data_IF_679173104463
#
_entry.id   IF_679173104463
#
_cell.length_a   1.000
_cell.length_b   1.000
_cell.length_c   1.000
_cell.angle_alpha   90.00
_cell.angle_beta   90.00
_cell.angle_gamma   90.00
#
_symmetry.space_group_name_H-M   'P 1'
#
loop_
_entity.id
_entity.type
_entity.pdbx_description
1 polymer ?
#
# COMPACT_ATOMS: atom_id res chain seq x y z
N UNK A 1 16.51 -5.14 -2.86
CA UNK A 1 16.20 -3.97 -2.26
C UNK A 1 15.51 -4.56 -0.72
N UNK A 2 15.28 -3.75 0.29
CA UNK A 2 14.75 -4.26 1.50
C UNK A 2 13.74 -4.15 1.56
N UNK A 3 12.76 -5.18 1.90
CA UNK A 3 11.33 -5.14 1.52
C UNK A 3 10.50 -3.91 2.15
N UNK A 4 10.94 -3.26 3.14
CA UNK A 4 11.08 -1.44 4.10
C UNK A 4 10.86 -0.49 2.84
N UNK A 5 11.60 -0.66 2.01
CA UNK A 5 11.58 0.67 1.29
C UNK A 5 11.03 0.08 0.14
N UNK A 6 10.12 -1.32 -0.43
CA UNK A 6 9.39 -1.42 -1.49
C UNK A 6 7.89 -1.22 -0.42
N UNK A 7 7.78 -1.04 0.57
CA UNK A 7 6.76 -0.82 1.58
C UNK A 7 6.37 0.72 0.84
N UNK A 8 7.65 1.83 1.41
CA UNK A 8 7.60 3.12 1.51
C UNK A 8 7.51 3.15 0.16
N UNK A 9 7.58 2.63 -0.64
CA UNK A 9 7.70 3.08 -2.56
C UNK A 9 5.91 2.56 -2.54
N UNK A 10 5.72 1.77 -2.52
CA UNK A 10 3.90 1.85 -2.84
C UNK A 10 3.26 2.64 -2.02
N UNK A 11 3.75 2.97 -0.76
CA UNK A 11 2.65 3.87 -0.10
C UNK A 11 2.95 5.28 -0.92
N UNK A 12 4.38 5.84 -1.21
CA UNK A 12 4.22 6.76 -1.76
C UNK A 12 3.16 7.01 -3.21
N UNK A 13 3.55 5.71 -3.83
CA UNK A 13 2.41 5.82 -5.21
C UNK A 13 1.09 5.71 -5.00
N UNK A 14 0.34 5.25 -3.94
CA UNK A 14 -0.77 5.12 -3.12
C UNK A 14 -1.08 6.97 -2.98
N UNK A 15 -0.30 7.94 -2.59
CA UNK A 15 -0.52 8.79 -2.13
C UNK A 15 -0.77 9.67 -4.07
N UNK A 16 0.26 9.55 -4.49
CA UNK A 16 0.17 10.13 -6.21
C UNK A 16 -0.91 9.32 -6.55
N UNK A 17 -1.61 8.49 -6.22
CA UNK A 17 -2.63 7.98 -6.87
C UNK A 17 -4.15 8.84 -6.42
N UNK A 18 -3.75 10.02 -5.39
CA UNK A 18 -5.24 10.46 -5.29
C UNK A 18 -4.91 9.82 -3.85
N UNK A 19 -5.03 8.76 -2.53
CA UNK A 19 -5.35 8.20 -1.94
C UNK A 19 -4.67 9.25 -0.43
N UNK A 20 -5.39 9.54 0.25
CA UNK A 20 -4.89 10.58 1.78
C UNK A 20 -3.91 9.49 2.28
N UNK A 21 -3.14 10.10 3.22
CA UNK A 21 -2.63 9.25 4.58
C UNK A 21 -3.14 9.04 5.43
N UNK A 22 -4.68 9.05 5.76
CA UNK A 22 -5.04 8.26 6.51
C UNK A 22 -6.15 6.99 6.03
N UNK A 23 -5.85 6.85 4.92
CA UNK A 23 -6.49 5.77 4.10
C UNK A 23 -5.57 4.99 3.51
N UNK A 24 -3.89 5.03 3.39
CA UNK A 24 -2.79 4.23 3.34
C UNK A 24 -2.38 3.75 4.56
N UNK A 25 -2.72 4.05 5.82
CA UNK A 25 -2.65 3.85 7.34
C UNK A 25 -3.37 3.01 7.60
N UNK A 26 -5.16 3.08 7.42
CA UNK A 26 -6.05 2.19 7.27
C UNK A 26 -5.87 1.03 6.68
N UNK A 27 -4.96 1.17 5.08
CA UNK A 27 -4.64 0.11 4.28
C UNK A 27 -3.43 -1.19 5.06
N UNK A 28 -2.54 -0.38 5.72
CA UNK A 28 -1.63 -0.65 6.32
C UNK A 28 -2.16 -1.83 7.85
N UNK A 29 -2.95 -1.13 8.51
CA UNK A 29 -3.72 -1.57 9.63
C UNK A 29 -4.12 -2.71 9.30
N UNK A 30 -5.41 -2.55 7.59
CA UNK A 30 -6.33 -3.48 7.97
C UNK A 30 -5.51 -5.34 7.30
N UNK A 31 -4.07 -4.96 6.84
CA UNK A 31 -3.11 -5.59 6.00
C UNK A 31 -2.55 -6.68 7.37
N UNK A 32 -1.97 -5.84 7.99
CA UNK A 32 -0.76 -6.49 9.07
C UNK A 32 -1.81 -6.70 10.57
N UNK A 33 -2.69 -6.44 11.10
CA UNK A 33 -3.28 -5.52 12.38
C UNK A 33 -2.28 -4.50 12.73
N UNK A 34 -1.42 -4.20 12.38
CA UNK A 34 -0.75 -3.14 13.25
C UNK A 34 -0.26 -2.11 12.20
N UNK A 35 -0.17 -0.53 12.63
CA UNK A 35 0.64 0.50 12.06
C UNK A 35 1.67 0.47 12.32
N UNK A 36 2.63 -0.26 12.84
CA UNK A 36 3.85 -0.49 13.35
C UNK A 36 4.32 -1.41 12.03
N UNK A 37 5.41 -0.68 10.78
CA UNK A 37 6.25 -1.87 9.95
C UNK A 37 7.20 -2.42 10.40
N UNK A 38 7.33 -1.97 11.29
CA UNK A 38 9.72 -1.72 11.52
C UNK A 38 9.00 -3.10 12.75
N UNK A 39 7.90 -3.11 13.50
CA UNK A 39 7.55 -4.54 13.98
C UNK A 39 7.34 -5.46 13.70
N UNK A 40 6.57 -5.32 12.39
CA UNK A 40 6.26 -6.37 11.53
C UNK A 40 6.95 -7.59 11.03
N UNK A 41 6.97 -9.09 11.21
CA UNK A 41 7.76 -9.96 10.96
C UNK A 41 7.93 -10.04 9.40
N UNK A 42 8.98 -10.83 8.72
CA UNK A 42 8.97 -11.23 7.27
C UNK A 42 7.45 -11.51 6.09
N UNK A 43 6.68 -12.64 7.08
CA UNK A 43 5.26 -12.75 6.46
C UNK A 43 4.89 -11.46 6.52
N UNK A 44 4.52 -10.56 7.55
CA UNK A 44 3.64 -9.51 7.31
C UNK A 44 4.19 -8.63 6.34
N UNK A 45 5.16 -8.08 6.43
CA UNK A 45 5.68 -7.61 5.41
C UNK A 45 5.46 -7.95 3.67
N UNK A 46 5.65 -8.98 3.62
CA UNK A 46 5.25 -9.83 2.44
C UNK A 46 3.57 -9.28 1.92
N UNK A 47 2.80 -9.64 2.62
CA UNK A 47 1.11 -9.84 2.82
C UNK A 47 0.68 -8.38 3.03
N UNK A 48 1.77 -7.04 3.39
CA UNK A 48 1.51 -6.10 3.72
C UNK A 48 2.17 -4.92 1.71
N UNK A 49 3.32 -5.77 1.13
CA UNK A 49 3.55 -5.57 -0.29
C UNK A 49 2.20 -6.33 -0.75
N UNK A 50 2.03 -7.30 -1.15
CA UNK A 50 0.81 -7.75 -2.00
C UNK A 50 -0.61 -6.79 -1.62
N UNK A 51 -0.78 -6.88 -0.69
CA UNK A 51 -2.42 -5.62 -0.47
C UNK A 51 -2.15 -4.60 -1.28
N UNK A 52 -0.95 -3.49 -0.84
CA UNK A 52 -0.28 -2.16 -1.37
C UNK A 52 -0.42 -2.29 -3.11
N UNK A 53 0.01 -3.62 -3.78
CA UNK A 53 0.20 -3.90 -4.89
C UNK A 53 -1.64 -3.79 -5.81
N UNK A 54 -2.07 -4.70 -4.59
CA UNK A 54 -3.81 -4.66 -5.14
C UNK A 54 -4.19 -3.15 -5.31
N UNK A 55 -4.22 -2.78 -4.33
CA UNK A 55 -4.38 -1.23 -4.20
C UNK A 55 -3.89 0.04 -5.56
N UNK A 56 -2.68 -0.05 -5.37
CA UNK A 56 -1.97 -0.05 -6.96
C UNK A 56 -2.59 0.04 -7.90
N UNK A 57 -2.71 -1.91 -8.62
CA UNK A 57 -3.83 -1.67 -9.63
C UNK A 57 -5.41 -1.11 -9.38
N UNK A 58 -5.92 -1.38 -8.77
CA UNK A 58 -7.21 -0.62 -8.45
C UNK A 58 -7.21 0.44 -8.65
N UNK A 59 -6.27 1.42 -8.20
CA UNK A 59 -6.26 2.83 -8.26
C UNK A 59 -6.30 3.16 -9.91
N UNK A 60 -5.38 2.22 -10.78
CA UNK A 60 -4.85 2.53 -11.78
C UNK A 60 -5.84 2.25 -12.51
N UNK A 61 -6.55 1.00 -12.44
CA UNK A 61 -7.84 0.83 -13.40
C UNK A 61 -9.30 1.77 -13.31
N UNK A 62 -9.16 2.36 -12.37
CA UNK A 62 -10.21 3.22 -11.77
C UNK A 62 -9.77 4.45 -12.47
N UNK A 63 -8.35 5.28 -12.47
CA UNK A 63 -8.20 6.15 -13.13
C UNK A 63 -8.34 6.24 -15.05
N UNK A 64 -8.03 4.69 -15.17
CA UNK A 64 -8.58 4.29 -16.93
C UNK A 64 -9.56 4.47 -17.70
N UNK A 65 -10.53 4.22 -16.32
CA UNK A 65 -11.75 4.19 -16.71
C UNK A 65 -12.91 5.36 -16.67
N UNK A 66 -11.74 6.39 -16.18
CA UNK A 66 -12.77 7.69 -16.19
C UNK A 66 -12.04 8.82 -16.50
N UNK A 67 -10.69 8.44 -17.68
CA UNK A 67 -10.58 9.40 -17.95
C UNK A 67 -10.76 9.41 -19.60
N UNK A 68 -12.02 9.46 -20.26
CA UNK A 68 -12.81 9.87 -20.89
C UNK A 68 -12.89 11.35 -21.19
#
# INVERSE_FOLDING_TARGET
MKMEQRIQQLCKKLLNLGYYPFQVKSIIQFAIGSSNIDAANNADKLKLVNVLEDYEKLAHNFSLAYSK
#
